data_IF_063269524267
#
_entry.id   IF_063269524267
#
_cell.length_a   1.000
_cell.length_b   1.000
_cell.length_c   1.000
_cell.angle_alpha   90.00
_cell.angle_beta   90.00
_cell.angle_gamma   90.00
#
_symmetry.space_group_name_H-M   'P 1'
#
loop_
_entity.id
_entity.type
_entity.pdbx_description
1 polymer ?
#
# COMPACT_ATOMS: atom_id res chain seq x y z
N UNK A 1 38.59 42.52 31.59
CA UNK A 1 37.11 41.91 32.93
C UNK A 1 36.29 41.29 31.67
N UNK A 2 36.57 39.98 32.38
CA UNK A 2 35.85 38.59 31.83
C UNK A 2 34.55 38.72 32.86
N UNK A 3 33.37 39.32 31.89
CA UNK A 3 32.30 39.06 32.62
C UNK A 3 31.25 37.96 32.62
N UNK A 4 31.62 37.00 33.19
CA UNK A 4 31.41 35.62 33.54
C UNK A 4 29.72 35.47 33.36
N UNK A 5 29.21 34.85 32.38
CA UNK A 5 27.76 35.22 32.31
C UNK A 5 27.16 34.20 33.65
N UNK A 6 26.26 34.96 34.52
CA UNK A 6 25.66 34.57 35.67
C UNK A 6 24.54 33.45 35.22
N UNK A 7 24.50 32.50 34.87
CA UNK A 7 23.58 31.39 35.38
C UNK A 7 22.42 31.40 36.09
N UNK A 8 21.09 31.05 35.59
CA UNK A 8 19.98 31.16 36.51
C UNK A 8 20.48 30.86 37.59
N UNK A 9 19.89 31.07 39.09
CA UNK A 9 19.76 30.91 40.39
C UNK A 9 19.06 28.96 40.58
N UNK A 10 19.44 28.43 41.90
CA UNK A 10 18.98 27.14 42.24
C UNK A 10 17.53 27.10 41.65
N UNK A 11 16.88 28.38 41.96
CA UNK A 11 15.42 28.15 42.11
C UNK A 11 14.88 28.41 40.54
N UNK A 12 15.60 28.81 40.01
CA UNK A 12 15.29 29.44 38.50
C UNK A 12 15.74 28.71 37.49
N UNK A 13 16.26 27.34 37.83
CA UNK A 13 17.00 26.03 36.84
C UNK A 13 15.03 25.16 36.45
N UNK A 14 15.08 25.62 34.96
CA UNK A 14 13.85 25.04 34.23
C UNK A 14 14.29 23.37 35.18
N UNK A 15 12.52 22.74 35.93
CA UNK A 15 12.58 21.76 35.87
C UNK A 15 12.05 20.81 34.86
N UNK A 16 12.46 19.72 34.61
CA UNK A 16 12.37 18.86 33.35
C UNK A 16 10.69 18.27 33.52
N UNK A 17 9.96 18.49 32.82
CA UNK A 17 8.54 17.68 32.75
C UNK A 17 8.71 16.00 32.24
N UNK A 18 7.66 15.36 32.35
CA UNK A 18 7.22 14.44 32.26
C UNK A 18 7.50 13.39 32.69
N UNK A 19 6.97 12.15 32.27
CA UNK A 19 6.50 10.38 33.39
C UNK A 19 7.60 9.82 33.09
N UNK A 20 8.37 9.08 34.17
CA UNK A 20 8.85 7.97 33.84
C UNK A 20 8.81 6.44 33.79
N UNK A 21 8.78 5.93 32.69
CA UNK A 21 8.62 4.29 32.51
C UNK A 21 9.30 3.51 33.81
N UNK A 22 8.92 2.47 33.61
CA UNK A 22 9.00 1.74 34.94
C UNK A 22 10.93 1.44 34.55
N UNK A 23 11.65 1.71 34.02
CA UNK A 23 13.03 1.61 34.01
C UNK A 23 13.31 2.71 34.55
N UNK A 24 12.92 3.49 35.42
CA UNK A 24 13.24 4.89 35.94
C UNK A 24 13.62 6.35 34.21
N UNK A 25 13.64 6.20 33.49
CA UNK A 25 13.81 6.87 32.13
C UNK A 25 12.58 8.03 32.19
N UNK A 26 13.45 9.39 31.84
CA UNK A 26 12.37 10.24 31.81
C UNK A 26 11.38 10.16 30.08
N UNK A 27 10.70 9.58 29.89
CA UNK A 27 10.12 9.69 28.51
C UNK A 27 9.61 11.17 28.60
N UNK A 28 9.85 11.94 27.28
CA UNK A 28 9.48 13.00 26.69
C UNK A 28 8.09 12.98 25.85
N UNK A 29 6.84 13.70 26.35
CA UNK A 29 6.12 12.99 25.94
C UNK A 29 5.50 13.05 24.11
N UNK A 30 6.66 14.24 23.70
CA UNK A 30 6.49 14.52 22.20
C UNK A 30 7.44 13.11 21.47
N UNK A 31 8.07 12.41 22.75
CA UNK A 31 9.05 11.20 21.82
C UNK A 31 8.48 9.90 21.72
N UNK A 32 6.90 9.81 22.84
CA UNK A 32 6.31 8.83 22.22
C UNK A 32 5.30 8.77 21.63
N UNK A 33 4.62 10.10 20.91
CA UNK A 33 4.19 10.01 19.51
C UNK A 33 4.53 9.19 18.58
N UNK A 34 4.11 7.94 18.59
CA UNK A 34 4.81 7.49 17.04
C UNK A 34 3.87 8.27 15.97
N UNK A 35 4.21 8.62 14.71
CA UNK A 35 4.10 9.52 13.79
C UNK A 35 2.74 8.71 13.39
N UNK A 36 2.14 9.64 12.89
CA UNK A 36 0.63 9.42 12.13
C UNK A 36 0.95 8.60 11.33
N UNK A 37 0.40 7.21 10.56
CA UNK A 37 0.47 6.70 9.45
C UNK A 37 -0.08 6.96 8.53
N UNK A 38 0.09 6.84 7.37
CA UNK A 38 -1.08 7.02 6.33
C UNK A 38 -0.75 6.03 4.83
N UNK A 39 -1.70 5.24 4.21
CA UNK A 39 -1.96 5.01 3.28
C UNK A 39 -1.53 5.51 2.12
N UNK A 40 -0.15 5.13 1.52
CA UNK A 40 0.45 5.68 0.05
C UNK A 40 0.00 4.77 -1.20
N UNK A 41 -0.13 5.29 -2.36
CA UNK A 41 -0.22 4.35 -3.61
C UNK A 41 0.99 4.81 -4.61
N UNK A 42 1.88 3.64 -4.43
CA UNK A 42 3.28 4.34 -5.33
C UNK A 42 3.17 3.40 -6.67
N UNK A 43 3.10 4.34 -7.79
CA UNK A 43 3.07 3.43 -9.48
C UNK A 43 4.31 3.85 -9.71
N UNK A 44 5.48 2.92 -9.64
CA UNK A 44 6.94 3.02 -9.94
C UNK A 44 6.39 2.39 -11.81
N UNK A 45 6.91 2.91 -12.67
CA UNK A 45 7.35 2.48 -14.43
C UNK A 45 9.12 1.88 -13.85
N UNK A 46 9.24 0.61 -14.75
CA UNK A 46 10.30 0.26 -14.60
C UNK A 46 10.76 -0.77 -15.94
N UNK A 47 11.75 -1.04 -16.54
CA UNK A 47 11.96 -1.72 -17.23
C UNK A 47 11.85 -3.10 -16.86
N UNK A 48 11.39 -3.80 -18.45
CA UNK A 48 10.66 -5.52 -18.30
C UNK A 48 11.72 -6.15 -18.59
N UNK A 49 12.33 -6.73 -17.32
CA UNK A 49 13.69 -7.50 -17.28
C UNK A 49 13.74 -8.52 -16.33
N UNK A 50 14.07 -9.70 -16.76
CA UNK A 50 14.21 -10.50 -15.35
C UNK A 50 14.59 -9.89 -13.88
N UNK A 51 14.36 -10.28 -12.91
CA UNK A 51 15.24 -9.64 -12.12
C UNK A 51 14.40 -8.83 -11.14
N UNK A 52 13.81 -7.48 -11.83
CA UNK A 52 13.36 -6.26 -11.29
C UNK A 52 12.21 -6.75 -10.25
N UNK A 53 11.51 -7.39 -10.32
CA UNK A 53 10.60 -7.40 -9.22
C UNK A 53 11.33 -7.70 -7.72
N UNK A 54 12.61 -8.54 -8.24
CA UNK A 54 13.05 -9.18 -6.95
C UNK A 54 13.91 -7.95 -6.37
N UNK A 55 14.51 -7.24 -6.81
CA UNK A 55 14.67 -6.01 -6.91
C UNK A 55 14.40 -5.43 -5.74
N UNK A 56 13.25 -4.76 -6.27
CA UNK A 56 12.25 -4.11 -5.66
C UNK A 56 11.65 -4.38 -4.76
N UNK A 57 11.26 -5.89 -4.54
CA UNK A 57 10.73 -6.31 -3.06
C UNK A 57 11.49 -6.14 -2.30
N UNK A 58 13.39 -7.15 -2.91
CA UNK A 58 14.36 -6.73 -1.53
C UNK A 58 14.76 -5.62 -1.44
N UNK A 59 14.54 -4.27 -1.62
CA UNK A 59 14.43 -3.47 -0.96
C UNK A 59 13.77 -2.91 0.33
N UNK A 60 12.22 -3.14 -0.25
CA UNK A 60 11.01 -2.86 0.73
C UNK A 60 11.64 -4.03 2.25
N UNK A 61 11.85 -5.58 1.85
CA UNK A 61 11.98 -5.89 2.81
C UNK A 61 13.47 -5.83 3.40
N UNK A 62 14.51 -5.15 2.70
CA UNK A 62 15.83 -4.76 3.42
C UNK A 62 15.73 -3.53 4.58
N UNK A 63 14.61 -2.53 3.93
CA UNK A 63 14.23 -1.57 4.49
C UNK A 63 12.72 -1.75 5.48
N UNK A 64 12.23 -2.94 6.12
CA UNK A 64 11.13 -3.07 6.68
C UNK A 64 10.08 -1.86 6.48
N UNK A 65 10.02 -1.47 5.11
CA UNK A 65 8.78 -0.86 4.57
C UNK A 65 7.53 -1.88 5.05
N UNK A 66 6.39 -1.36 4.98
CA UNK A 66 4.99 -2.16 5.54
C UNK A 66 4.16 -2.19 4.08
N UNK A 67 4.57 -3.52 3.13
CA UNK A 67 3.58 -3.47 1.99
C UNK A 67 2.10 -4.10 2.30
N UNK A 68 0.84 -3.36 2.13
CA UNK A 68 -0.03 -4.24 2.13
C UNK A 68 -0.27 -4.58 1.09
N UNK A 69 0.05 -3.79 -0.20
CA UNK A 69 0.19 -4.71 -1.91
C UNK A 69 1.11 -4.36 -2.66
N UNK A 70 1.05 -5.45 -3.62
CA UNK A 70 1.85 -5.09 -4.86
C UNK A 70 1.60 -6.11 -5.87
N UNK A 71 1.70 -4.98 -7.21
CA UNK A 71 1.12 -5.54 -8.01
C UNK A 71 2.04 -5.27 -9.41
N UNK A 72 2.40 -6.33 -10.30
CA UNK A 72 3.31 -5.96 -11.37
C UNK A 72 2.85 -6.71 -12.58
N UNK A 73 2.57 -5.68 -13.78
CA UNK A 73 2.40 -5.98 -14.92
C UNK A 73 2.78 -5.77 -16.24
N UNK A 74 2.77 -5.81 -17.66
CA UNK A 74 3.21 -5.46 -18.84
C UNK A 74 2.30 -3.80 -18.98
N UNK A 75 3.28 -3.06 -19.37
CA UNK A 75 2.32 -1.58 -19.88
C UNK A 75 1.64 -1.84 -21.52
N UNK A 76 1.41 -1.31 -21.66
CA UNK A 76 2.03 -0.53 -23.67
C UNK A 76 2.73 -0.84 -24.26
N UNK A 77 3.93 -0.26 -23.30
CA UNK A 77 4.95 -0.87 -24.51
C UNK A 77 6.17 -1.98 -23.84
N UNK A 78 6.09 -2.90 -24.39
CA UNK A 78 6.74 -4.27 -24.00
C UNK A 78 7.60 -4.22 -22.99
N UNK A 79 8.93 -3.54 -23.43
CA UNK A 79 10.02 -3.05 -22.66
C UNK A 79 9.90 -2.71 -21.30
N UNK A 80 8.60 -2.37 -21.11
CA UNK A 80 8.02 -1.93 -20.04
C UNK A 80 6.99 -2.30 -19.03
N UNK A 81 7.04 -2.13 -17.09
CA UNK A 81 6.53 -2.91 -16.74
C UNK A 81 5.72 -1.61 -15.53
N UNK A 82 4.86 -1.99 -15.30
CA UNK A 82 3.98 -1.09 -14.11
C UNK A 82 4.25 -1.58 -12.59
N UNK A 83 5.00 -1.34 -11.30
CA UNK A 83 4.79 -1.78 -10.48
C UNK A 83 3.65 -1.06 -9.58
N UNK A 84 3.03 -1.55 -9.31
CA UNK A 84 1.82 -0.84 -8.20
C UNK A 84 2.28 -1.07 -6.72
N UNK A 85 2.27 -0.37 -5.79
CA UNK A 85 2.89 -0.35 -4.39
C UNK A 85 1.92 0.29 -3.93
N UNK A 86 1.10 -0.55 -2.56
CA UNK A 86 0.32 0.06 -1.61
C UNK A 86 1.04 -0.07 -0.30
N UNK A 87 1.55 0.95 0.61
CA UNK A 87 2.08 0.85 1.75
C UNK A 87 1.73 2.16 2.30
N UNK A 88 1.70 1.42 3.88
CA UNK A 88 1.22 2.48 5.33
C UNK A 88 2.62 2.51 6.40
N UNK A 89 2.81 3.75 6.05
CA UNK A 89 4.00 4.31 6.67
C UNK A 89 3.46 5.98 6.86
N UNK A 90 4.57 6.14 7.78
CA UNK A 90 4.87 7.59 8.06
C UNK A 90 4.61 8.51 6.87
N UNK A 91 5.03 9.72 6.85
CA UNK A 91 4.85 10.98 5.85
C UNK A 91 6.66 10.75 5.54
N UNK A 92 7.85 10.79 6.44
CA UNK A 92 9.09 10.37 6.31
C UNK A 92 9.27 9.16 5.62
N UNK A 93 9.05 8.00 5.87
CA UNK A 93 8.73 6.43 5.50
C UNK A 93 8.26 6.67 3.84
N UNK A 94 7.03 7.19 3.41
CA UNK A 94 7.03 7.48 2.19
C UNK A 94 7.80 7.85 1.38
N UNK A 95 8.30 8.79 1.61
CA UNK A 95 9.22 10.25 1.12
C UNK A 95 10.38 9.13 0.70
N UNK A 96 10.87 8.23 1.93
CA UNK A 96 12.20 7.35 1.97
C UNK A 96 12.02 6.18 0.66
N UNK A 97 10.66 5.22 0.96
CA UNK A 97 10.28 4.73 0.00
C UNK A 97 10.68 5.19 -1.62
N UNK A 98 9.72 6.38 -1.64
CA UNK A 98 9.88 6.77 -3.28
C UNK A 98 11.21 6.96 -3.44
N UNK A 99 12.12 7.41 -2.75
CA UNK A 99 13.45 8.04 -2.96
C UNK A 99 14.72 6.96 -2.44
N UNK A 100 14.04 5.82 -2.19
CA UNK A 100 14.98 4.56 -2.77
C UNK A 100 14.66 3.73 -3.75
N UNK A 101 12.95 4.29 -4.31
CA UNK A 101 12.44 3.03 -5.07
C UNK A 101 13.71 4.13 -6.50
N UNK A 102 13.43 5.40 -6.43
CA UNK A 102 14.24 6.00 -7.67
C UNK A 102 15.74 5.80 -7.91
N UNK A 103 16.52 5.50 -7.06
CA UNK A 103 17.66 4.84 -7.21
C UNK A 103 17.91 3.38 -7.36
N UNK A 104 17.36 2.24 -8.00
CA UNK A 104 17.06 1.08 -8.69
C UNK A 104 17.32 1.69 -10.22
N UNK A 105 18.71 1.00 -10.42
CA UNK A 105 18.56 1.06 -11.92
C UNK A 105 17.53 1.02 -13.02
N UNK A 106 17.22 -0.03 -12.78
CA UNK A 106 15.81 -0.45 -13.73
C UNK A 106 14.57 0.65 -13.47
N UNK A 107 14.45 1.26 -12.65
CA UNK A 107 13.36 2.17 -12.30
C UNK A 107 13.45 3.38 -13.02
N UNK A 108 12.44 3.27 -13.98
CA UNK A 108 12.48 4.48 -14.69
C UNK A 108 11.70 6.04 -14.22
N UNK A 109 10.53 6.02 -13.06
CA UNK A 109 9.73 7.12 -12.87
C UNK A 109 9.20 5.99 -11.86
N UNK A 110 9.04 7.14 -10.29
CA UNK A 110 8.07 6.78 -9.29
C UNK A 110 7.17 7.87 -8.79
N UNK A 111 5.69 7.62 -8.90
CA UNK A 111 5.06 8.78 -8.49
C UNK A 111 4.59 8.21 -7.29
N UNK A 112 3.84 8.85 -6.54
CA UNK A 112 2.49 8.93 -5.70
C UNK A 112 1.71 9.11 -6.09
N UNK A 113 0.19 8.31 -6.78
CA UNK A 113 -0.91 8.74 -6.77
C UNK A 113 -1.90 9.73 -6.00
N UNK A 114 -2.40 10.53 -6.47
CA UNK A 114 -3.89 10.50 -5.32
C UNK A 114 -4.82 9.89 -5.17
N UNK A 115 -5.66 9.92 -3.91
CA UNK A 115 -6.47 9.03 -2.84
C UNK A 115 -7.17 8.84 -4.20
N UNK A 116 -7.85 9.98 -4.95
CA UNK A 116 -8.98 9.99 -5.83
C UNK A 116 -8.81 9.17 -7.44
N UNK A 117 -7.69 8.51 -7.52
CA UNK A 117 -6.81 8.25 -8.58
C UNK A 117 -7.72 6.76 -8.45
N UNK A 118 -8.13 5.87 -10.26
CA UNK A 118 -8.79 4.86 -10.08
C UNK A 118 -8.16 3.44 -9.43
N UNK A 119 -8.33 2.93 -8.68
CA UNK A 119 -7.43 2.50 -7.29
C UNK A 119 -8.64 0.40 -8.23
N UNK A 120 -7.96 -0.40 -8.10
CA UNK A 120 -9.24 -1.40 -8.71
C UNK A 120 -8.15 -2.53 -8.15
N UNK A 121 -8.98 -3.72 -7.63
CA UNK A 121 -8.58 -5.38 -7.57
C UNK A 121 -9.40 -5.86 -7.96
N UNK A 122 -8.94 -7.33 -7.99
CA UNK A 122 -9.93 -8.80 -8.80
C UNK A 122 -9.73 -9.55 -7.56
N UNK A 123 -10.79 -10.69 -7.39
CA UNK A 123 -10.46 -11.37 -6.09
C UNK A 123 -11.53 -12.70 -6.84
N UNK A 124 -11.12 -13.67 -6.74
CA UNK A 124 -11.75 -14.83 -6.75
C UNK A 124 -11.68 -16.14 -5.40
N UNK A 125 -13.05 -15.75 -5.34
CA UNK A 125 -13.41 -16.64 -3.92
C UNK A 125 -13.96 -17.69 -3.89
N UNK A 126 -13.83 -18.81 -3.47
CA UNK A 126 -14.02 -20.07 -3.60
C UNK A 126 -14.76 -20.40 -2.16
N UNK A 127 -15.82 -20.75 -2.27
CA UNK A 127 -17.04 -21.13 -0.96
C UNK A 127 -17.88 -22.47 -0.96
N UNK A 128 -18.55 -23.02 -0.06
CA UNK A 128 -18.89 -24.00 -0.07
C UNK A 128 -20.40 -23.55 -1.06
N UNK A 129 -21.07 -25.16 -1.82
CA UNK A 129 -22.07 -24.92 -2.51
C UNK A 129 -22.93 -25.31 -1.90
N UNK A 130 -23.25 -25.85 -0.76
CA UNK A 130 -24.57 -25.99 0.20
C UNK A 130 -25.63 -25.24 0.32
N UNK A 131 -25.77 -23.96 -0.49
CA UNK A 131 -26.55 -22.71 -0.26
C UNK A 131 -26.51 -21.83 -1.73
N UNK A 132 -26.83 -22.78 -2.62
CA UNK A 132 -26.06 -22.44 -4.03
C UNK A 132 -26.57 -20.54 -4.60
N UNK A 133 -28.23 -20.79 -4.24
CA UNK A 133 -29.23 -19.41 -4.41
C UNK A 133 -28.41 -18.53 -3.57
N UNK A 134 -27.99 -18.88 -2.51
CA UNK A 134 -27.64 -18.00 -1.39
C UNK A 134 -26.39 -17.31 -2.02
N UNK A 135 -25.32 -17.90 -2.76
CA UNK A 135 -24.32 -17.55 -2.87
C UNK A 135 -24.42 -16.66 -4.05
N UNK A 136 -25.30 -17.37 -4.50
CA UNK A 136 -25.53 -16.45 -6.47
C UNK A 136 -26.37 -15.12 -5.93
N UNK A 137 -27.28 -14.75 -4.96
CA UNK A 137 -27.26 -13.65 -4.68
C UNK A 137 -26.75 -12.83 -3.62
N UNK A 138 -26.01 -13.08 -2.69
CA UNK A 138 -24.81 -12.41 -2.56
C UNK A 138 -23.40 -12.17 -3.74
N UNK A 139 -23.60 -13.06 -4.32
CA UNK A 139 -22.66 -12.39 -5.70
C UNK A 139 -23.11 -11.12 -6.45
N UNK A 140 -24.35 -11.37 -7.09
CA UNK A 140 -25.26 -10.35 -7.53
C UNK A 140 -25.42 -8.97 -6.83
N UNK A 141 -25.71 -8.82 -5.42
CA UNK A 141 -25.31 -7.61 -4.20
C UNK A 141 -23.96 -6.90 -4.94
N UNK A 142 -22.71 -7.66 -4.65
CA UNK A 142 -21.51 -7.59 -4.97
C UNK A 142 -21.13 -7.10 -6.19
N UNK A 143 -22.10 -7.13 -7.49
CA UNK A 143 -21.12 -7.15 -8.82
C UNK A 143 -20.58 -8.31 -8.88
N UNK A 144 -20.25 -9.15 -8.70
CA UNK A 144 -19.62 -10.20 -8.69
C UNK A 144 -20.28 -11.78 -9.61
N UNK A 145 -19.23 -12.46 -10.65
CA UNK A 145 -19.52 -13.52 -11.41
C UNK A 145 -19.30 -14.90 -10.85
N UNK A 146 -20.42 -15.65 -11.16
CA UNK A 146 -20.05 -16.85 -10.64
C UNK A 146 -18.87 -17.39 -12.32
N UNK A 147 -17.66 -18.01 -11.65
CA UNK A 147 -16.46 -18.87 -12.84
C UNK A 147 -16.52 -20.08 -12.57
N UNK A 148 -17.22 -20.98 -11.76
CA UNK A 148 -17.00 -22.17 -11.38
C UNK A 148 -18.48 -22.43 -10.62
N UNK A 149 -18.92 -23.47 -10.58
CA UNK A 149 -19.80 -24.80 -10.01
C UNK A 149 -20.01 -25.79 -9.50
N UNK A 150 -19.17 -26.37 -8.94
CA UNK A 150 -19.12 -27.18 -8.86
C UNK A 150 -20.30 -28.11 -7.57
N UNK A 151 -20.22 -29.81 -7.62
CA UNK A 151 -21.11 -29.91 -6.38
C UNK A 151 -21.55 -29.60 -4.91
N UNK A 152 -19.65 -29.30 -5.07
CA UNK A 152 -19.19 -28.69 -3.60
C UNK A 152 -19.13 -27.58 -3.39
N UNK A 153 -18.54 -26.91 -4.34
CA UNK A 153 -17.62 -25.64 -4.43
C UNK A 153 -18.36 -24.81 -5.28
N UNK A 154 -18.78 -23.24 -5.10
CA UNK A 154 -18.67 -22.50 -6.17
C UNK A 154 -17.61 -20.94 -5.81
N UNK A 155 -16.95 -20.91 -7.28
CA UNK A 155 -16.13 -19.80 -6.98
C UNK A 155 -16.54 -18.54 -7.77
N UNK A 156 -16.79 -17.55 -6.97
CA UNK A 156 -17.04 -16.16 -7.68
C UNK A 156 -15.67 -15.22 -8.06
N UNK A 157 -15.57 -14.30 -9.04
CA UNK A 157 -15.21 -13.56 -9.26
C UNK A 157 -15.42 -11.87 -8.85
N UNK A 158 -14.72 -11.30 -8.28
CA UNK A 158 -15.27 -9.92 -8.00
C UNK A 158 -14.15 -8.98 -8.46
N UNK A 159 -14.57 -7.73 -8.60
CA UNK A 159 -13.47 -6.93 -9.19
C UNK A 159 -14.39 -5.58 -8.37
N UNK A 160 -13.18 -4.44 -7.81
CA UNK A 160 -13.57 -3.39 -6.58
C UNK A 160 -12.89 -3.08 -6.30
N UNK A 161 -13.12 -1.72 -5.32
CA UNK A 161 -12.21 -0.97 -4.68
C UNK A 161 -11.90 -1.68 -3.40
N UNK A 162 -10.78 -1.71 -2.90
CA UNK A 162 -9.88 -2.82 -1.47
C UNK A 162 -11.32 -3.39 -0.74
N UNK A 163 -12.11 -2.14 -0.54
CA UNK A 163 -13.20 -1.87 0.43
C UNK A 163 -14.36 -2.78 0.40
N UNK A 164 -14.47 -3.01 -1.09
CA UNK A 164 -16.04 -3.46 -1.74
C UNK A 164 -15.28 -5.05 -1.49
N UNK A 165 -13.93 -5.74 -1.95
CA UNK A 165 -13.57 -6.81 -1.87
C UNK A 165 -13.75 -7.39 -0.16
N UNK A 166 -12.96 -6.38 0.66
CA UNK A 166 -12.98 -6.55 1.92
C UNK A 166 -14.67 -7.49 2.28
N UNK A 167 -15.47 -6.20 2.47
CA UNK A 167 -16.85 -6.51 2.73
C UNK A 167 -17.46 -7.87 2.35
N UNK A 168 -17.14 -8.19 0.58
CA UNK A 168 -17.83 -9.16 -0.52
C UNK A 168 -17.01 -10.54 0.47
N UNK A 169 -15.87 -10.63 0.71
CA UNK A 169 -15.02 -11.68 1.52
C UNK A 169 -16.34 -11.60 3.06
N UNK A 170 -16.19 -10.58 3.75
CA UNK A 170 -16.72 -11.01 5.18
C UNK A 170 -18.36 -11.48 4.87
N UNK A 171 -18.69 -11.26 3.45
CA UNK A 171 -20.03 -11.60 3.51
C UNK A 171 -20.50 -13.06 2.64
N UNK A 172 -18.94 -13.71 2.20
CA UNK A 172 -18.99 -14.98 1.85
C UNK A 172 -18.56 -16.07 3.17
N UNK A 173 -17.85 -15.44 4.10
CA UNK A 173 -17.78 -15.91 5.05
C UNK A 173 -18.67 -17.18 5.74
N UNK A 174 -19.90 -16.78 5.69
CA UNK A 174 -21.19 -17.83 5.70
C UNK A 174 -21.40 -18.90 5.16
N UNK A 175 -20.97 -18.85 4.20
CA UNK A 175 -20.63 -20.57 3.25
C UNK A 175 -19.56 -21.32 3.43
N UNK A 176 -18.72 -20.79 4.27
CA UNK A 176 -17.16 -21.37 4.26
C UNK A 176 -16.37 -20.88 3.25
N UNK A 177 -15.38 -20.17 3.13
CA UNK A 177 -14.44 -19.99 2.05
C UNK A 177 -13.43 -20.82 1.98
N UNK A 178 -13.43 -21.73 0.93
CA UNK A 178 -12.44 -22.43 1.27
C UNK A 178 -11.33 -22.16 0.49
N UNK A 179 -11.19 -21.46 0.13
CA UNK A 179 -9.99 -20.63 -0.94
C UNK A 179 -10.00 -19.26 -1.46
N UNK A 180 -9.10 -18.16 -1.45
CA UNK A 180 -9.18 -16.94 -1.92
C UNK A 180 -7.56 -16.27 -2.49
N UNK A 181 -7.82 -15.66 -3.12
CA UNK A 181 -6.94 -15.27 -3.90
C UNK A 181 -7.36 -13.88 -4.57
N UNK A 182 -6.13 -13.20 -4.32
CA UNK A 182 -6.32 -11.45 -4.14
C UNK A 182 -5.54 -11.02 -5.53
N UNK A 183 -5.35 -10.15 -6.35
CA UNK A 183 -4.27 -9.44 -7.12
C UNK A 183 -3.25 -8.50 -6.55
N UNK A 184 -3.85 -7.62 -5.69
CA UNK A 184 -3.41 -6.70 -4.58
C UNK A 184 -3.99 -5.07 -6.09
N UNK A 185 -3.80 -4.35 -5.10
CA UNK A 185 -4.18 -3.00 -5.94
C UNK A 185 -3.56 -2.52 -7.47
N UNK A 186 -4.49 -2.25 -8.74
CA UNK A 186 -3.97 -2.02 -9.54
C UNK A 186 -4.44 -0.75 -9.88
N UNK A 187 -3.21 0.10 -9.80
CA UNK A 187 -4.05 1.77 -9.94
C UNK A 187 -3.13 2.57 -11.71
N UNK A 188 -4.35 3.73 -11.75
CA UNK A 188 -3.69 4.70 -12.46
C UNK A 188 -4.36 6.14 -12.38
N UNK A 189 -3.48 7.22 -12.80
CA UNK A 189 -4.29 8.47 -12.46
C UNK A 189 -5.91 8.92 -13.21
N UNK A 190 -6.54 9.96 -12.59
CA UNK A 190 -7.70 10.02 -12.75
C UNK A 190 -7.78 11.21 -14.37
N UNK A 191 -8.56 10.85 -14.98
CA UNK A 191 -8.56 11.62 -16.52
C UNK A 191 -7.44 11.88 -17.54
N UNK A 192 -7.20 13.30 -17.67
CA UNK A 192 -5.80 13.34 -18.59
C UNK A 192 -4.48 13.37 -18.23
N UNK A 193 -4.23 13.00 -16.61
CA UNK A 193 -3.18 12.94 -16.18
C UNK A 193 -2.50 11.40 -16.15
N UNK A 194 -1.58 11.56 -16.75
CA UNK A 194 -0.38 10.76 -16.96
C UNK A 194 0.20 9.70 -15.15
N UNK A 195 0.07 8.33 -15.16
CA UNK A 195 0.10 7.83 -14.10
C UNK A 195 2.24 7.88 -14.14
N UNK A 196 2.72 7.95 -15.37
CA UNK A 196 4.35 8.17 -15.38
C UNK A 196 4.51 9.05 -16.36
N UNK A 197 5.12 9.78 -15.39
CA UNK A 197 5.95 11.10 -16.31
C UNK A 197 7.27 11.02 -16.49
N UNK A 198 7.81 10.68 -17.93
CA UNK A 198 9.15 11.24 -17.72
C UNK A 198 9.61 12.36 -17.12
N UNK A 199 11.22 12.78 -16.82
CA UNK A 199 11.32 13.65 -16.59
C UNK A 199 11.23 15.29 -17.02
N UNK A 200 10.25 15.23 -18.14
CA UNK A 200 10.51 16.43 -19.17
C UNK A 200 8.53 16.82 -19.44
N UNK A 201 7.82 15.52 -18.34
CA UNK A 201 6.55 16.34 -18.26
C UNK A 201 5.58 15.74 -19.34
N UNK A 202 6.27 14.84 -20.38
CA UNK A 202 6.19 14.02 -21.49
C UNK A 202 5.22 12.83 -21.37
N UNK A 203 4.45 12.12 -21.63
CA UNK A 203 3.99 10.85 -21.35
C UNK A 203 5.38 9.87 -21.38
N UNK A 204 5.53 8.95 -20.57
CA UNK A 204 7.28 8.21 -21.07
C UNK A 204 6.99 7.29 -22.13
N UNK A 205 5.73 7.32 -23.17
CA UNK A 205 5.54 6.35 -24.49
C UNK A 205 5.48 6.78 -25.73
N UNK A 206 6.60 7.97 -25.78
CA UNK A 206 6.79 8.93 -27.37
C UNK A 206 8.21 8.64 -27.18
#
# INVERSE_FOLDING_TARGET
>A
MTGGLQGPGPKDRPRPDGRRNSQGIRVDPDAEAEPDTRRAVLSALVKHEPGVLAEVSGLFSRRQFNIESLTVGPTEDDDRARITLVIEEPEPGIEQAKKQLRKLLPVVSVRELPEDANQRELALIKVGATRPDEVHAIAEMYDAKGVDAGRDTITVEITGSTQKIDAAVEAFEQFGIHEIVRTGTAALSRGAEYTATTPDGAPADD
#
